data_IF_511927083645
#
_entry.id   IF_511927083645
#
_cell.length_a   1.000
_cell.length_b   1.000
_cell.length_c   1.000
_cell.angle_alpha   90.00
_cell.angle_beta   90.00
_cell.angle_gamma   90.00
#
_symmetry.space_group_name_H-M   'P 1'
#
loop_
_entity.id
_entity.type
_entity.pdbx_description
1 polymer ?
#
# COMPACT_ATOMS: atom_id res chain seq x y z
N UNK A 1 32.30 -59.98 24.24
CA UNK A 1 32.00 -59.30 23.06
C UNK A 1 31.30 -60.47 22.06
N UNK A 2 30.20 -60.19 22.21
CA UNK A 2 29.04 -61.05 21.08
C UNK A 2 29.10 -60.94 19.86
N UNK A 3 28.97 -61.75 19.39
CA UNK A 3 29.28 -61.84 18.01
C UNK A 3 27.91 -61.13 17.27
N UNK A 4 27.70 -60.58 16.52
CA UNK A 4 26.50 -59.84 15.82
C UNK A 4 26.06 -59.98 14.37
N UNK A 5 25.01 -60.17 14.10
CA UNK A 5 24.27 -60.07 12.73
C UNK A 5 25.08 -59.28 11.58
N UNK A 6 25.53 -57.87 12.44
CA UNK A 6 26.57 -56.83 11.57
C UNK A 6 27.25 -57.51 11.31
N UNK A 7 28.36 -58.12 12.17
CA UNK A 7 29.58 -59.04 11.80
C UNK A 7 29.23 -59.91 11.11
N UNK A 8 28.38 -60.74 10.80
CA UNK A 8 28.40 -61.74 10.28
C UNK A 8 28.07 -61.45 8.90
N UNK A 9 27.38 -60.23 8.43
CA UNK A 9 27.27 -59.66 6.90
C UNK A 9 28.80 -58.70 6.50
N UNK A 10 29.17 -58.43 7.65
CA UNK A 10 30.67 -57.83 7.48
C UNK A 10 31.76 -59.03 6.73
N UNK A 11 31.76 -60.09 7.33
CA UNK A 11 32.75 -61.27 7.16
C UNK A 11 32.27 -61.59 6.15
N UNK A 12 30.90 -61.88 5.71
CA UNK A 12 30.61 -62.14 4.04
C UNK A 12 30.31 -61.58 2.86
N UNK A 13 30.80 -60.48 3.30
CA UNK A 13 31.31 -59.37 2.26
C UNK A 13 32.37 -59.44 1.95
N UNK A 14 33.27 -59.46 3.06
CA UNK A 14 34.66 -59.49 2.98
C UNK A 14 35.23 -60.33 2.13
N UNK A 15 34.21 -61.59 2.54
CA UNK A 15 34.81 -63.05 1.51
C UNK A 15 34.37 -62.80 0.57
N UNK A 16 33.47 -61.73 0.07
CA UNK A 16 32.70 -62.13 -1.46
C UNK A 16 33.17 -60.68 -2.65
N UNK A 17 33.69 -59.75 -1.79
CA UNK A 17 34.22 -58.72 -2.73
C UNK A 17 35.54 -58.97 -2.83
N UNK A 18 35.79 -58.13 -3.97
CA UNK A 18 37.19 -58.48 -4.42
C UNK A 18 38.37 -57.53 -3.87
N UNK A 19 37.97 -56.58 -2.91
CA UNK A 19 39.00 -55.50 -2.12
C UNK A 19 38.45 -55.93 -0.58
N UNK A 20 37.54 -56.74 -0.25
CA UNK A 20 36.72 -56.85 0.91
C UNK A 20 37.47 -56.28 2.06
N UNK A 21 38.57 -56.15 2.74
CA UNK A 21 39.38 -55.33 3.67
C UNK A 21 39.61 -53.88 3.87
N UNK A 22 39.43 -53.49 2.47
CA UNK A 22 39.59 -52.16 2.12
C UNK A 22 38.58 -51.26 1.90
N UNK A 23 37.10 -51.56 2.42
CA UNK A 23 35.32 -51.04 2.05
C UNK A 23 35.73 -50.29 3.31
N UNK A 24 35.25 -49.32 3.09
CA UNK A 24 34.70 -48.07 4.13
C UNK A 24 32.84 -47.82 3.85
N UNK A 25 32.77 -47.54 5.70
CA UNK A 25 31.12 -47.68 5.53
C UNK A 25 30.49 -45.79 4.97
N UNK A 26 29.89 -45.77 4.56
CA UNK A 26 29.17 -44.22 4.47
C UNK A 26 28.33 -44.01 5.33
N UNK A 27 28.24 -43.06 6.17
CA UNK A 27 27.58 -42.67 6.69
C UNK A 27 25.84 -42.06 6.31
N UNK A 28 26.46 -41.47 5.07
CA UNK A 28 24.77 -41.03 4.60
C UNK A 28 24.05 -42.06 4.20
N UNK A 29 25.17 -42.65 3.34
CA UNK A 29 24.36 -43.79 2.61
C UNK A 29 23.74 -45.46 2.73
N UNK A 30 24.86 -45.33 4.18
CA UNK A 30 24.56 -46.81 4.77
C UNK A 30 25.66 -47.90 4.26
N UNK A 31 26.04 -47.82 2.80
CA UNK A 31 26.46 -48.53 2.41
C UNK A 31 28.06 -48.97 2.52
N UNK A 32 28.58 -50.12 2.04
CA UNK A 32 29.76 -50.21 2.62
C UNK A 32 30.35 -50.15 0.89
N UNK A 33 31.40 -49.68 1.07
CA UNK A 33 32.30 -49.24 -0.32
C UNK A 33 33.63 -49.08 -0.50
N UNK A 34 34.32 -48.84 -1.88
CA UNK A 34 35.61 -48.97 -1.65
C UNK A 34 36.38 -48.10 -1.57
N UNK A 35 37.31 -47.80 -0.96
CA UNK A 35 38.76 -47.19 -0.63
C UNK A 35 38.41 -45.55 -1.28
N UNK A 36 38.52 -45.84 -2.97
CA UNK A 36 38.35 -44.91 -3.91
C UNK A 36 37.47 -44.08 -3.82
N UNK A 37 35.85 -44.72 -3.88
CA UNK A 37 34.57 -43.91 -3.50
C UNK A 37 34.60 -42.71 -2.29
N UNK A 38 35.95 -42.59 -1.89
CA UNK A 38 35.63 -41.63 -1.12
C UNK A 38 36.97 -40.55 -1.43
N UNK A 39 36.61 -39.47 -1.06
CA UNK A 39 37.88 -38.38 -1.53
C UNK A 39 38.78 -38.08 -0.30
N UNK A 40 38.32 -37.66 0.93
CA UNK A 40 39.45 -38.30 2.04
C UNK A 40 39.48 -39.77 2.93
N UNK A 41 40.89 -40.15 3.59
CA UNK A 41 40.74 -40.98 4.19
C UNK A 41 40.64 -40.56 5.10
N UNK A 42 39.59 -41.75 6.14
CA UNK A 42 39.01 -41.15 7.05
C UNK A 42 39.85 -41.03 8.72
N UNK A 43 41.25 -40.42 8.73
CA UNK A 43 42.38 -40.16 9.83
C UNK A 43 41.94 -39.13 10.53
N UNK A 44 40.74 -38.27 10.63
CA UNK A 44 40.27 -37.41 11.45
C UNK A 44 39.04 -37.20 11.76
N UNK A 45 38.23 -37.78 12.74
CA UNK A 45 36.86 -37.57 13.39
C UNK A 45 35.80 -37.27 12.80
N UNK A 46 35.75 -37.06 11.40
CA UNK A 46 34.63 -36.62 10.21
C UNK A 46 33.79 -38.25 9.84
N UNK A 47 32.73 -38.20 9.64
CA UNK A 47 31.96 -39.24 9.94
C UNK A 47 32.35 -39.04 8.14
N UNK A 48 32.67 -40.49 7.54
CA UNK A 48 33.05 -40.12 6.05
C UNK A 48 32.18 -40.63 5.46
N UNK A 49 31.81 -39.71 3.63
CA UNK A 49 30.68 -39.97 2.98
C UNK A 49 31.38 -40.28 1.92
N UNK A 50 30.36 -40.84 1.13
CA UNK A 50 31.61 -41.35 -0.41
C UNK A 50 30.78 -39.97 -1.59
N UNK A 51 31.65 -39.97 -2.58
CA UNK A 51 31.96 -38.90 -3.42
C UNK A 51 30.31 -38.30 -4.01
N UNK A 52 29.73 -39.48 -3.86
CA UNK A 52 27.69 -39.44 -4.69
C UNK A 52 27.65 -38.59 -3.70
N UNK A 53 27.45 -38.91 -2.23
CA UNK A 53 26.36 -38.18 -1.18
C UNK A 53 27.55 -36.36 -1.04
N UNK A 54 28.75 -36.63 -0.74
CA UNK A 54 29.51 -35.07 -1.05
C UNK A 54 28.59 -34.33 -1.97
N UNK A 55 28.98 -34.68 -3.04
CA UNK A 55 28.06 -33.79 -4.44
C UNK A 55 26.47 -34.00 -4.00
N UNK A 56 25.80 -34.46 -3.61
CA UNK A 56 24.17 -34.14 -3.29
C UNK A 56 24.06 -32.98 -2.32
N UNK A 57 24.97 -33.05 -1.15
CA UNK A 57 25.12 -31.85 0.14
C UNK A 57 25.53 -30.58 -0.67
N UNK A 58 26.28 -30.55 -1.52
CA UNK A 58 26.84 -29.58 -2.35
C UNK A 58 25.89 -28.65 -2.90
N UNK A 59 24.91 -29.61 -3.84
CA UNK A 59 23.90 -29.29 -4.98
C UNK A 59 22.50 -28.80 -4.08
N UNK A 60 22.76 -28.81 -3.05
CA UNK A 60 21.68 -28.97 -2.20
C UNK A 60 21.87 -27.74 -1.28
N UNK A 61 22.65 -27.35 -0.91
CA UNK A 61 23.66 -26.43 0.01
C UNK A 61 23.30 -24.88 -1.27
N UNK A 62 23.64 -25.39 -2.38
CA UNK A 62 24.01 -24.27 -3.41
C UNK A 62 22.16 -23.72 -3.72
N UNK A 63 21.91 -24.81 -3.96
CA UNK A 63 20.21 -24.34 -4.14
C UNK A 63 19.34 -23.63 -2.73
N UNK A 64 19.52 -24.22 -1.74
CA UNK A 64 19.25 -23.29 -0.68
C UNK A 64 19.83 -21.79 -0.43
N UNK A 65 21.09 -21.60 -0.91
CA UNK A 65 21.73 -19.94 -0.79
C UNK A 65 21.24 -19.47 -2.24
N UNK A 66 20.72 -20.11 -3.02
CA UNK A 66 20.18 -19.45 -4.67
C UNK A 66 19.00 -18.62 -3.93
N UNK A 67 17.77 -19.52 -3.35
CA UNK A 67 16.77 -19.47 -2.69
C UNK A 67 16.90 -18.30 -1.62
N UNK A 68 17.36 -18.57 -0.96
CA UNK A 68 17.72 -17.52 0.06
C UNK A 68 18.09 -15.95 -0.29
N UNK A 69 18.65 -16.09 -1.30
CA UNK A 69 19.03 -14.72 -1.87
C UNK A 69 18.15 -14.56 -2.67
N UNK A 70 17.20 -15.34 -3.81
CA UNK A 70 16.03 -14.57 -4.28
C UNK A 70 14.77 -14.17 -3.44
N UNK A 71 14.70 -14.73 -2.32
CA UNK A 71 13.83 -14.12 -1.09
C UNK A 71 14.00 -13.15 -0.68
N UNK A 72 15.36 -12.38 -0.62
CA UNK A 72 16.09 -11.22 -0.19
C UNK A 72 15.86 -10.46 -0.73
N UNK A 73 15.95 -10.62 -2.65
CA UNK A 73 15.33 -9.59 -3.29
C UNK A 73 14.37 -8.93 -3.68
N UNK A 74 13.37 -10.38 -3.70
CA UNK A 74 12.16 -10.12 -3.35
C UNK A 74 11.55 -9.17 -2.01
N UNK A 75 12.10 -9.85 -1.47
CA UNK A 75 11.39 -8.69 0.00
C UNK A 75 12.21 -7.45 0.03
N UNK A 76 13.54 -6.93 -0.43
CA UNK A 76 13.72 -5.49 -0.48
C UNK A 76 13.15 -4.58 -1.67
N UNK A 77 12.49 -5.80 -2.97
CA UNK A 77 11.58 -4.88 -3.92
C UNK A 77 10.44 -4.78 -3.56
N UNK A 78 9.91 -5.09 -2.26
CA UNK A 78 8.61 -5.00 -1.63
C UNK A 78 8.85 -3.60 -0.45
N UNK A 79 9.98 -3.65 0.24
CA UNK A 79 10.57 -2.54 0.92
C UNK A 79 10.40 -1.08 0.37
N UNK A 80 10.75 -1.21 -1.44
CA UNK A 80 10.60 0.09 -2.00
C UNK A 80 9.26 -0.07 -2.68
N UNK A 81 8.87 -1.06 -3.10
CA UNK A 81 7.27 -0.61 -3.06
C UNK A 81 6.47 0.01 -2.18
N UNK A 82 6.62 -0.47 -1.05
CA UNK A 82 5.99 0.49 0.33
C UNK A 82 6.56 1.30 0.43
N UNK A 83 8.10 1.97 0.63
CA UNK A 83 8.56 3.30 0.36
C UNK A 83 7.78 4.37 -0.55
N UNK A 84 7.92 3.88 -1.72
CA UNK A 84 7.32 4.36 -2.77
C UNK A 84 5.52 5.21 -2.64
N UNK A 85 4.74 3.54 -2.22
CA UNK A 85 3.17 4.01 -1.83
C UNK A 85 3.17 5.01 -0.63
N UNK A 86 4.03 5.14 0.45
CA UNK A 86 4.17 6.34 1.35
C UNK A 86 4.41 7.62 1.05
N UNK A 87 5.25 8.05 0.17
CA UNK A 87 5.88 8.77 -0.69
C UNK A 87 4.55 9.35 -1.51
N UNK A 88 4.10 8.83 -2.53
CA UNK A 88 2.76 8.99 -2.96
C UNK A 88 1.51 9.15 -2.00
N UNK A 89 1.45 8.62 -0.69
CA UNK A 89 0.29 8.91 -0.10
C UNK A 89 0.73 10.33 0.50
N UNK A 90 2.47 10.89 0.96
CA UNK A 90 2.76 11.93 1.29
C UNK A 90 2.40 13.04 0.54
N UNK A 91 2.46 12.98 -0.95
CA UNK A 91 2.43 13.79 -1.71
C UNK A 91 0.75 14.28 -2.07
N UNK A 92 0.26 13.32 -2.02
CA UNK A 92 -1.22 13.62 -1.76
C UNK A 92 -1.65 14.52 -0.66
N UNK A 93 -1.27 14.03 0.51
CA UNK A 93 -1.68 14.59 1.50
C UNK A 93 -1.33 16.43 1.20
N UNK A 94 0.45 16.41 1.40
CA UNK A 94 0.65 17.87 0.77
C UNK A 94 -0.29 18.62 -0.54
N UNK A 95 -0.61 17.94 -1.11
CA UNK A 95 -1.16 18.44 -2.22
C UNK A 95 -3.10 18.86 -2.06
N UNK A 96 -3.07 18.06 -0.59
CA UNK A 96 -4.73 18.69 0.19
C UNK A 96 -4.22 19.57 1.11
N UNK A 97 -3.43 20.04 1.36
CA UNK A 97 -3.39 20.96 2.49
C UNK A 97 -3.63 22.50 1.43
N UNK A 98 -4.76 23.04 2.25
CA UNK A 98 -4.67 24.27 1.56
C UNK A 98 -3.54 25.23 1.68
N UNK A 99 -3.20 25.63 0.68
CA UNK A 99 -2.25 26.76 1.00
C UNK A 99 -1.73 27.88 2.11
N UNK A 100 -0.97 28.67 2.57
CA UNK A 100 -1.02 29.77 3.08
C UNK A 100 -2.13 30.80 2.56
N UNK A 101 -2.11 30.78 1.39
CA UNK A 101 -2.44 31.95 0.74
C UNK A 101 -4.05 31.90 0.53
N UNK A 102 -4.31 30.22 0.12
CA UNK A 102 -6.32 30.08 0.36
C UNK A 102 -6.75 30.48 1.73
N UNK A 103 -5.58 30.08 2.70
CA UNK A 103 -6.20 30.06 4.07
C UNK A 103 -5.97 31.46 4.63
N UNK A 104 -5.57 32.13 4.24
CA UNK A 104 -5.59 34.00 4.20
C UNK A 104 -6.45 34.39 3.60
N UNK A 105 -6.77 33.98 2.18
CA UNK A 105 -8.23 34.61 1.43
C UNK A 105 -9.33 34.01 2.38
N UNK A 106 -9.67 33.17 2.78
CA UNK A 106 -10.45 32.44 3.14
C UNK A 106 -10.75 32.63 4.49
N UNK A 107 -10.08 33.38 5.13
CA UNK A 107 -10.38 34.37 6.37
C UNK A 107 -10.80 35.35 5.85
N UNK A 108 -10.13 36.72 5.31
CA UNK A 108 -10.08 37.83 4.82
C UNK A 108 -11.65 37.40 3.81
N UNK A 109 -11.63 36.81 3.49
CA UNK A 109 -13.62 36.66 2.19
C UNK A 109 -14.69 37.37 2.72
N UNK A 110 -15.17 36.77 4.20
CA UNK A 110 -16.50 37.33 4.89
C UNK A 110 -16.21 38.97 5.09
N UNK A 111 -15.32 39.46 5.60
CA UNK A 111 -15.01 41.27 5.52
C UNK A 111 -15.17 42.02 3.88
N UNK A 112 -14.70 41.21 2.96
CA UNK A 112 -14.65 41.73 1.91
C UNK A 112 -16.11 41.47 1.12
N UNK A 113 -16.54 40.42 1.56
CA UNK A 113 -18.30 40.05 1.05
C UNK A 113 -19.10 41.31 1.52
N UNK A 114 -18.92 41.77 2.84
CA UNK A 114 -19.76 42.66 3.88
C UNK A 114 -19.37 43.84 3.14
N UNK A 115 -18.40 44.53 2.98
CA UNK A 115 -17.98 45.68 2.20
C UNK A 115 -18.55 45.69 0.88
N UNK A 116 -18.99 44.62 0.04
CA UNK A 116 -19.72 44.47 -0.77
C UNK A 116 -21.37 45.12 -1.06
N UNK A 117 -21.76 44.04 0.36
CA UNK A 117 -22.81 43.99 0.30
C UNK A 117 -23.48 45.67 1.04
N UNK A 118 -22.60 46.05 1.77
CA UNK A 118 -23.00 47.58 2.37
C UNK A 118 -22.83 48.77 1.39
N UNK A 119 -21.49 48.29 0.17
CA UNK A 119 -21.76 49.22 -1.22
C UNK A 119 -23.09 48.82 -1.91
N UNK A 120 -23.53 47.83 -1.77
CA UNK A 120 -24.94 47.26 -3.03
C UNK A 120 -25.83 47.99 -2.56
N UNK A 121 -25.80 48.78 -0.85
CA UNK A 121 -26.82 49.10 -0.42
C UNK A 121 -27.31 50.56 -0.26
N UNK A 122 -25.74 50.75 -0.12
CA UNK A 122 -25.79 52.31 -0.38
C UNK A 122 -26.17 52.86 -1.82
N UNK A 123 -25.33 51.85 -2.81
CA UNK A 123 -25.47 52.42 -4.38
C UNK A 123 -27.00 52.20 -4.59
N UNK A 124 -27.96 51.08 -4.08
CA UNK A 124 -29.34 51.36 -4.15
C UNK A 124 -30.30 52.52 -3.39
N UNK A 125 -29.76 53.10 -2.29
CA UNK A 125 -29.94 53.77 -1.48
C UNK A 125 -30.00 55.32 -2.27
N UNK A 126 -28.73 55.39 -2.89
CA UNK A 126 -28.33 56.27 -4.14
C UNK A 126 -28.71 56.89 -5.08
N UNK A 127 -29.35 55.48 -5.67
CA UNK A 127 -29.72 55.29 -7.08
C UNK A 127 -31.39 55.84 -6.66
N UNK A 128 -32.05 55.68 -5.45
CA UNK A 128 -33.23 56.15 -5.33
C UNK A 128 -33.63 57.20 -4.87
N UNK A 129 -32.70 57.83 -4.15
CA UNK A 129 -32.51 59.40 -3.61
C UNK A 129 -32.13 60.12 -5.13
N UNK A 130 -31.57 59.86 -5.82
CA UNK A 130 -31.27 60.23 -7.26
C UNK A 130 -32.37 60.34 -8.34
N UNK A 131 -33.52 59.34 -7.96
CA UNK A 131 -34.41 59.14 -8.67
C UNK A 131 -35.44 60.15 -8.75
N UNK A 132 -35.46 60.83 -9.89
CA UNK A 132 -36.50 62.24 -10.10
C UNK A 132 -37.96 61.76 -9.84
N UNK A 133 -38.11 60.68 -10.07
CA UNK A 133 -39.70 60.03 -9.75
C UNK A 133 -40.09 59.76 -8.42
N UNK A 134 -39.04 59.84 -7.53
CA UNK A 134 -39.40 58.84 -6.17
C UNK A 134 -39.75 60.69 -5.44
N UNK A 135 -39.43 61.25 -5.89
CA UNK A 135 -40.01 62.59 -4.84
C UNK A 135 -41.59 62.87 -5.32
N UNK A 136 -41.85 62.88 -6.36
CA UNK A 136 -43.64 63.04 -6.68
C UNK A 136 -44.45 62.86 -5.90
N UNK A 137 -45.16 63.15 -5.58
CA UNK A 137 -46.18 63.02 -4.20
C UNK A 137 -47.20 62.28 -4.91
N UNK A 138 -47.70 60.80 -4.81
CA UNK A 138 -48.73 59.50 -5.28
C UNK A 138 -49.95 61.12 -5.02
N UNK A 139 -50.30 60.70 -6.16
CA UNK A 139 -51.67 61.72 -6.78
C UNK A 139 -52.78 60.82 -6.08
N UNK A 140 -53.75 62.00 -5.28
CA UNK A 140 -54.40 61.33 -4.43
C UNK A 140 -55.82 60.82 -5.72
N UNK A 141 -56.31 59.32 -5.72
CA UNK A 141 -56.92 58.47 -6.43
C UNK A 141 -57.85 58.44 -5.69
N UNK A 142 -58.76 59.52 -6.37
CA UNK A 142 -60.38 60.07 -5.90
C UNK A 142 -60.72 58.80 -5.91
N UNK A 143 -61.39 58.06 -4.92
CA UNK A 143 -62.50 56.93 -4.90
C UNK A 143 -63.69 57.81 -5.64
N UNK A 144 -64.29 57.29 -6.44
CA UNK A 144 -65.22 57.96 -7.18
C UNK A 144 -66.88 57.21 -6.53
N UNK A 145 -67.34 57.95 -5.62
CA UNK A 145 -68.08 57.10 -4.67
C UNK A 145 -69.77 57.25 -5.77
N UNK A 146 -69.83 56.01 -6.50
CA UNK A 146 -71.35 55.64 -7.43
C UNK A 146 -72.32 56.35 -6.78
N UNK A 147 -73.12 57.30 -7.20
CA UNK A 147 -74.30 58.85 -7.15
C UNK A 147 -75.51 57.56 -7.19
N UNK A 148 -75.87 57.09 -5.80
CA UNK A 148 -76.99 56.34 -5.60
C UNK A 148 -78.46 57.54 -6.14
N UNK A 149 -78.33 57.31 -7.87
CA UNK A 149 -80.00 58.02 -8.04
C UNK A 149 -81.29 57.77 -7.46
N UNK A 150 -82.07 58.82 -6.71
CA UNK A 150 -83.14 59.00 -6.13
C UNK A 150 -84.25 58.72 -7.16
N UNK A 151 -84.84 57.78 -7.68
CA UNK A 151 -86.55 57.86 -8.20
C UNK A 151 -87.35 58.61 -7.46
N UNK A 152 -87.73 59.64 -7.98
CA UNK A 152 -88.87 60.72 -8.05
C UNK A 152 -90.00 60.08 -8.52
N UNK A 153 -91.32 60.61 -7.54
CA UNK A 153 -92.62 59.49 -8.43
C UNK A 153 -93.23 59.77 -9.18
N UNK A 154 -92.88 60.72 -10.13
CA UNK A 154 -93.59 61.41 -11.45
C UNK A 154 -93.82 60.35 -12.33
N UNK A 155 -93.49 59.70 -13.14
CA UNK A 155 -93.14 58.65 -13.90
C UNK A 155 -93.83 57.57 -13.61
N UNK A 156 -95.76 57.51 -13.39
CA UNK A 156 -96.11 57.15 -13.62
C UNK A 156 -97.35 57.30 -14.71
#
# INVERSE_FOLDING_TARGET
MTYTLADAIRDEFERTHLRGTSTLLCVACRRRKDREDFRETPWHGRAAACKRCEGVTWLILQYEQQQRWALEQEREKVRMLRRHVQHLRYRRLLASVPSSADAFAAYHQPYYDALERAQQRWGAVWATALDPGAFERPEPKIKQRATRTRLTKENR
#
